data_IF_625259921415
#
_entry.id   IF_625259921415
#
_cell.length_a   1.000
_cell.length_b   1.000
_cell.length_c   1.000
_cell.angle_alpha   90.00
_cell.angle_beta   90.00
_cell.angle_gamma   90.00
#
_symmetry.space_group_name_H-M   'P 1'
#
loop_
_entity.id
_entity.type
_entity.pdbx_description
1 polymer ?
#
# COMPACT_ATOMS: atom_id res chain seq x y z
N UNK A 1 -8.52 -5.75 29.63
CA UNK A 1 -7.97 -4.26 29.06
C UNK A 1 -6.80 -3.75 28.88
N UNK A 2 -5.79 -4.85 28.62
CA UNK A 2 -4.36 -4.75 27.62
C UNK A 2 -4.15 -5.10 26.53
N UNK A 3 -5.21 -5.36 25.78
CA UNK A 3 -5.14 -5.50 24.25
C UNK A 3 -5.43 -4.27 23.27
N UNK A 4 -5.57 -3.33 23.92
CA UNK A 4 -6.09 -2.06 23.45
C UNK A 4 -4.49 -1.25 23.01
N UNK A 5 -3.88 -1.39 24.48
CA UNK A 5 -3.18 -0.14 24.78
C UNK A 5 -2.13 -1.04 23.72
N UNK A 6 -1.92 -2.36 23.58
CA UNK A 6 -0.79 -2.82 22.64
C UNK A 6 -0.78 -3.04 21.07
N UNK A 7 -2.18 -2.77 20.68
CA UNK A 7 -2.92 -2.56 19.60
C UNK A 7 -2.37 -1.08 19.29
N UNK A 8 -2.38 0.25 19.88
CA UNK A 8 -2.23 1.55 19.34
C UNK A 8 -0.65 1.61 20.03
N UNK A 9 0.27 0.86 20.32
CA UNK A 9 1.91 1.19 20.08
C UNK A 9 2.02 0.22 18.77
N UNK A 10 1.51 -0.85 18.46
CA UNK A 10 2.20 -1.80 17.19
C UNK A 10 1.37 -0.66 16.36
N UNK A 11 0.37 0.38 16.16
CA UNK A 11 0.04 1.28 15.42
C UNK A 11 1.40 2.53 15.16
N UNK A 12 1.95 2.67 16.36
CA UNK A 12 2.77 3.67 16.54
C UNK A 12 4.62 3.41 16.09
N UNK A 13 5.35 1.90 16.46
CA UNK A 13 6.29 2.13 16.20
C UNK A 13 7.20 1.10 14.75
N UNK A 14 6.75 0.58 13.78
CA UNK A 14 6.69 0.38 12.85
C UNK A 14 6.49 1.17 11.34
N UNK A 15 7.60 1.93 10.99
CA UNK A 15 7.52 2.51 9.67
C UNK A 15 8.59 2.21 8.80
N UNK A 16 7.95 2.02 7.57
CA UNK A 16 9.36 1.78 6.56
C UNK A 16 9.25 3.02 5.36
N UNK A 17 10.37 2.99 4.89
CA UNK A 17 10.54 3.79 3.54
C UNK A 17 10.29 2.80 2.64
N UNK A 18 9.09 2.99 1.98
CA UNK A 18 8.58 2.37 -0.07
C UNK A 18 8.58 3.17 -1.04
N UNK A 19 8.44 2.22 -1.79
CA UNK A 19 8.04 2.94 -3.28
C UNK A 19 7.57 2.31 -3.92
N UNK A 20 5.96 2.55 -4.16
CA UNK A 20 4.72 1.90 -4.82
C UNK A 20 4.42 2.69 -5.57
N UNK A 21 3.40 2.44 -6.10
CA UNK A 21 2.50 3.30 -7.17
C UNK A 21 0.85 4.09 -5.91
N UNK A 22 1.15 5.07 -6.10
CA UNK A 22 0.47 6.28 -5.27
C UNK A 22 -0.30 7.17 -5.81
N UNK A 23 -1.64 7.23 -5.47
CA UNK A 23 -2.17 8.34 -5.76
C UNK A 23 -2.97 8.83 -4.87
N UNK A 24 -3.63 9.98 -4.90
CA UNK A 24 -4.65 10.00 -3.68
C UNK A 24 -5.82 11.49 -4.73
N UNK A 25 -6.96 11.63 -3.85
CA UNK A 25 -7.68 12.40 -4.46
C UNK A 25 -8.36 13.10 -3.21
N UNK A 26 -8.76 14.59 -3.09
CA UNK A 26 -9.02 15.15 -2.06
C UNK A 26 -10.46 14.93 -2.07
N UNK A 27 -11.06 14.79 -0.81
CA UNK A 27 -12.87 14.37 -0.52
C UNK A 27 -13.33 15.66 -0.17
N UNK A 28 -13.70 16.64 -1.25
CA UNK A 28 -14.42 17.66 -1.04
C UNK A 28 -15.78 17.65 -0.41
N UNK A 29 -16.09 18.13 0.87
CA UNK A 29 -17.69 17.92 1.67
C UNK A 29 -18.74 18.60 0.96
N UNK A 30 -18.49 18.85 -0.34
CA UNK A 30 -19.57 19.41 -1.40
C UNK A 30 -20.32 18.62 -1.99
N UNK A 31 -21.82 18.65 -1.21
CA UNK A 31 -22.60 17.68 -2.00
C UNK A 31 -23.17 17.97 -3.64
N UNK A 32 -22.60 19.26 -4.13
CA UNK A 32 -22.60 19.48 -5.16
C UNK A 32 -21.88 19.50 -6.05
N UNK A 33 -21.01 18.64 -6.88
CA UNK A 33 -19.95 18.89 -7.77
C UNK A 33 -20.57 17.51 -8.88
N UNK A 34 -21.71 17.27 -9.18
CA UNK A 34 -22.10 16.49 -10.69
C UNK A 34 -20.95 16.67 -11.77
N UNK A 35 -19.94 17.23 -11.54
CA UNK A 35 -18.53 17.03 -12.26
C UNK A 35 -17.44 17.74 -12.76
N UNK A 36 -17.17 17.05 -11.66
CA UNK A 36 -15.82 16.71 -11.87
C UNK A 36 -15.36 15.09 -12.83
N UNK A 37 -15.53 15.02 -13.93
CA UNK A 37 -15.50 14.33 -14.72
C UNK A 37 -14.10 14.25 -15.17
N UNK A 38 -13.03 13.93 -13.77
CA UNK A 38 -12.29 13.17 -13.66
C UNK A 38 -12.57 11.99 -13.74
N UNK A 39 -11.93 11.09 -14.85
CA UNK A 39 -12.17 9.99 -15.31
C UNK A 39 -11.51 8.94 -14.28
N UNK A 40 -12.37 8.83 -13.27
CA UNK A 40 -11.40 7.17 -12.91
C UNK A 40 -10.92 6.36 -13.54
N UNK A 41 -9.87 7.26 -14.49
CA UNK A 41 -8.89 6.16 -15.31
C UNK A 41 -7.83 5.89 -14.19
N UNK A 42 -8.69 4.77 -13.48
CA UNK A 42 -7.49 3.12 -12.56
C UNK A 42 -7.16 2.98 -13.73
N UNK A 43 -5.66 3.23 -13.94
CA UNK A 43 -4.74 2.71 -14.58
C UNK A 43 -5.49 0.60 -14.78
N UNK A 44 -5.12 0.18 -15.98
CA UNK A 44 -5.43 -0.96 -16.38
C UNK A 44 -4.66 -2.66 -15.02
N UNK A 45 -3.55 -1.68 -14.72
CA UNK A 45 -2.40 -2.19 -13.61
C UNK A 45 -3.61 -2.18 -12.35
N UNK A 46 -4.14 -1.52 -11.98
CA UNK A 46 -4.91 -1.28 -10.45
C UNK A 46 -5.92 -2.33 -10.52
N UNK A 47 -6.54 -1.90 -11.46
CA UNK A 47 -7.92 -3.18 -12.13
C UNK A 47 -7.35 -4.74 -11.50
N UNK A 48 -5.94 -4.96 -12.36
CA UNK A 48 -5.21 -6.09 -12.39
C UNK A 48 -4.68 -6.44 -11.58
N UNK A 49 -4.29 -5.49 -10.30
CA UNK A 49 -3.50 -6.01 -9.26
C UNK A 49 -4.41 -6.20 -8.35
N UNK A 50 -5.55 -5.09 -8.29
CA UNK A 50 -6.84 -5.73 -7.66
C UNK A 50 -7.49 -7.27 -7.30
N UNK A 51 -7.85 -7.09 -8.47
CA UNK A 51 -8.01 -8.91 -9.23
C UNK A 51 -7.39 -9.72 -8.21
N UNK A 52 -5.76 -9.50 -8.98
CA UNK A 52 -4.80 -10.53 -8.06
C UNK A 52 -4.50 -10.34 -6.63
N UNK A 53 -4.21 -9.33 -5.87
CA UNK A 53 -4.31 -9.17 -4.77
C UNK A 53 -6.12 -10.17 -3.98
N UNK A 54 -7.08 -9.93 -4.66
CA UNK A 54 -8.44 -10.91 -3.78
C UNK A 54 -8.27 -12.56 -4.21
N UNK A 55 -7.52 -13.08 -5.48
CA UNK A 55 -7.16 -14.12 -5.39
C UNK A 55 -5.97 -14.85 -4.73
N UNK A 56 -4.60 -14.39 -4.26
CA UNK A 56 -4.12 -14.19 -3.60
C UNK A 56 -4.46 -14.86 -1.96
N UNK A 57 -5.49 -13.76 -1.50
CA UNK A 57 -6.30 -13.85 -0.20
C UNK A 57 -7.06 -15.65 -0.51
N UNK A 58 -7.88 -15.51 -1.05
CA UNK A 58 -8.33 -17.01 -1.39
C UNK A 58 -7.67 -18.17 -1.07
N UNK A 59 -6.28 -18.18 -2.35
CA UNK A 59 -5.67 -18.85 -2.65
C UNK A 59 -4.64 -19.25 -1.07
N UNK A 60 -4.62 -18.61 -0.46
CA UNK A 60 -3.71 -18.32 1.06
C UNK A 60 -4.93 -19.38 2.11
N UNK A 61 -5.86 -18.85 2.01
CA UNK A 61 -7.46 -19.87 2.46
C UNK A 61 -7.10 -21.38 2.06
N UNK A 62 -6.84 -21.52 0.45
CA UNK A 62 -6.91 -23.03 0.18
C UNK A 62 -5.66 -23.84 0.73
N UNK A 63 -4.68 -22.93 0.22
CA UNK A 63 -3.03 -23.90 1.13
C UNK A 63 -2.79 -23.84 2.76
N UNK A 64 -3.83 -23.44 3.28
CA UNK A 64 -4.05 -23.63 4.75
C UNK A 64 -4.58 -25.09 5.29
N UNK A 65 -5.65 -24.96 4.49
CA UNK A 65 -6.43 -26.39 4.41
C UNK A 65 -5.21 -27.78 3.49
N UNK A 66 -4.80 -27.46 2.63
CA UNK A 66 -3.99 -28.41 1.98
C UNK A 66 -2.66 -29.08 2.61
N UNK A 67 -2.38 -27.91 3.54
CA UNK A 67 -1.16 -28.01 4.20
C UNK A 67 -1.66 -29.26 5.08
N UNK A 68 -2.11 -29.92 5.52
CA UNK A 68 -3.16 -30.99 6.63
C UNK A 68 -2.86 -32.32 5.86
N UNK A 69 -2.72 -32.44 4.48
CA UNK A 69 -2.15 -33.57 3.72
C UNK A 69 -1.16 -33.94 2.65
N UNK A 70 -0.67 -32.53 2.45
CA UNK A 70 0.99 -32.85 1.90
C UNK A 70 1.44 -31.71 1.84
N UNK A 71 2.98 -31.76 2.21
CA UNK A 71 3.82 -30.41 2.29
C UNK A 71 4.20 -30.46 1.18
N UNK A 72 4.61 -31.47 0.29
CA UNK A 72 5.22 -31.50 -1.13
C UNK A 72 4.51 -30.86 -1.87
N UNK A 73 3.05 -31.14 -1.73
CA UNK A 73 1.79 -30.37 -2.72
C UNK A 73 1.97 -28.51 -2.26
N UNK A 74 1.84 -28.46 -1.24
CA UNK A 74 1.90 -26.85 -0.63
C UNK A 74 2.92 -26.27 -1.00
N UNK A 75 4.17 -27.05 -0.95
CA UNK A 75 5.56 -26.55 -1.49
C UNK A 75 5.59 -25.70 -2.89
N UNK A 76 5.32 -26.92 -3.51
CA UNK A 76 5.26 -26.81 -5.06
C UNK A 76 3.68 -25.59 -5.60
N UNK A 77 2.72 -25.48 -4.90
CA UNK A 77 1.98 -24.81 -5.09
C UNK A 77 2.69 -23.34 -4.97
N UNK A 78 2.86 -23.17 -3.58
CA UNK A 78 3.95 -22.11 -3.17
C UNK A 78 5.28 -21.33 -3.70
N UNK A 79 5.62 -22.39 -4.64
CA UNK A 79 6.51 -22.12 -5.91
C UNK A 79 5.79 -21.61 -6.88
N UNK A 80 4.69 -22.25 -7.59
CA UNK A 80 3.66 -21.74 -8.62
C UNK A 80 3.43 -20.38 -7.98
N UNK A 81 2.63 -19.89 -7.30
CA UNK A 81 2.00 -18.50 -6.73
C UNK A 81 3.39 -17.65 -6.77
N UNK A 82 4.69 -18.04 -6.05
CA UNK A 82 5.77 -17.14 -6.30
C UNK A 82 6.45 -16.73 -8.11
N UNK A 83 6.34 -17.73 -8.59
CA UNK A 83 6.25 -17.64 -10.06
C UNK A 83 5.52 -16.57 -11.07
N UNK A 84 4.36 -16.17 -10.42
CA UNK A 84 3.14 -15.54 -10.83
C UNK A 84 3.07 -14.40 -10.18
N UNK A 85 3.80 -14.45 -8.78
CA UNK A 85 3.96 -12.60 -8.52
C UNK A 85 5.06 -12.35 -9.05
N UNK A 86 6.03 -13.47 -9.57
CA UNK A 86 6.88 -12.20 -10.01
C UNK A 86 7.17 -12.02 -11.41
N UNK A 87 6.11 -12.46 -12.12
CA UNK A 87 5.53 -11.96 -13.79
C UNK A 87 4.65 -10.81 -13.45
N UNK A 88 3.72 -10.84 -12.55
CA UNK A 88 2.93 -9.62 -12.11
C UNK A 88 3.70 -8.65 -12.04
N UNK A 89 4.88 -8.57 -11.02
CA UNK A 89 5.71 -7.09 -10.70
C UNK A 89 6.51 -6.81 -11.65
N UNK A 90 6.73 -7.75 -12.65
CA UNK A 90 7.67 -7.58 -14.04
C UNK A 90 6.43 -6.99 -14.77
N UNK A 91 5.16 -7.24 -15.18
CA UNK A 91 4.10 -6.21 -15.58
C UNK A 91 4.26 -4.87 -14.99
N UNK A 92 4.04 -4.88 -13.65
CA UNK A 92 4.16 -3.56 -13.41
C UNK A 92 5.03 -2.65 -13.52
N UNK A 93 6.56 -3.09 -13.25
CA UNK A 93 7.54 -2.57 -13.76
C UNK A 93 7.44 -1.75 -15.45
N UNK A 94 6.82 -2.86 -15.96
CA UNK A 94 7.52 -2.41 -17.45
C UNK A 94 5.91 -1.27 -17.70
N UNK A 95 5.12 -1.14 -16.92
CA UNK A 95 3.79 -0.44 -17.03
C UNK A 95 4.26 0.87 -16.47
N UNK A 96 4.65 0.87 -15.12
CA UNK A 96 5.59 2.05 -14.53
C UNK A 96 6.48 2.85 -15.47
N UNK A 97 7.23 2.11 -16.27
CA UNK A 97 7.81 2.51 -16.96
C UNK A 97 7.29 3.81 -18.33
N UNK A 98 5.90 4.00 -18.45
CA UNK A 98 5.02 4.43 -18.98
C UNK A 98 4.28 5.29 -18.48
N UNK A 99 4.23 5.29 -17.07
CA UNK A 99 3.54 6.41 -16.37
C UNK A 99 4.96 6.73 -14.72
N UNK A 100 5.67 7.21 -15.21
CA UNK A 100 6.69 7.36 -14.08
C UNK A 100 6.09 8.32 -13.09
N UNK A 101 5.16 8.97 -13.00
CA UNK A 101 4.40 10.50 -12.10
C UNK A 101 3.88 9.28 -11.32
N UNK A 102 3.21 8.15 -11.37
CA UNK A 102 2.56 7.21 -10.00
C UNK A 102 3.21 6.51 -9.14
N UNK A 103 4.40 6.49 -9.60
CA UNK A 103 5.91 5.89 -8.65
C UNK A 103 5.96 7.08 -7.72
N UNK A 104 5.25 6.86 -6.28
CA UNK A 104 6.14 7.51 -5.26
C UNK A 104 7.10 7.42 -3.76
N UNK A 105 7.99 8.00 -3.40
CA UNK A 105 8.26 7.44 -2.51
C UNK A 105 7.15 7.64 -0.99
N UNK A 106 6.38 6.68 -0.12
CA UNK A 106 5.94 6.95 0.49
C UNK A 106 6.49 6.57 1.80
N UNK A 107 5.96 6.85 2.98
CA UNK A 107 6.98 6.28 4.65
C UNK A 107 5.59 5.69 5.51
N UNK A 108 5.63 4.54 5.30
CA UNK A 108 4.19 3.84 5.20
C UNK A 108 4.58 3.25 6.88
N UNK A 109 3.28 3.69 7.15
CA UNK A 109 2.88 2.75 9.08
C UNK A 109 1.68 2.04 8.98
N UNK A 110 0.99 1.16 9.86
CA UNK A 110 -0.27 0.77 10.00
C UNK A 110 -1.45 1.58 10.44
N UNK A 111 -1.12 2.78 10.45
CA UNK A 111 -1.73 3.86 11.33
C UNK A 111 -1.93 5.12 10.16
N UNK A 112 -1.56 4.98 9.27
CA UNK A 112 -1.17 5.88 8.44
C UNK A 112 0.07 6.03 7.63
N UNK A 113 0.14 7.21 6.34
CA UNK A 113 1.24 7.40 6.09
C UNK A 113 2.11 8.52 5.71
N UNK A 114 2.77 9.14 4.76
CA UNK A 114 3.20 9.96 4.70
C UNK A 114 4.03 10.41 3.28
N UNK A 115 3.94 10.96 2.09
CA UNK A 115 4.16 11.35 1.23
C UNK A 115 4.61 12.67 0.82
N UNK A 116 5.30 13.10 -0.71
CA UNK A 116 5.62 14.30 -0.97
C UNK A 116 4.69 14.80 -1.97
N UNK A 117 4.16 15.60 -1.99
CA UNK A 117 3.30 16.42 -3.38
C UNK A 117 3.91 17.98 -3.52
N UNK A 118 3.60 18.40 -4.68
CA UNK A 118 3.43 19.71 -5.32
C UNK A 118 2.44 20.48 -4.90
N UNK A 119 0.94 19.45 -4.29
CA UNK A 119 -0.13 20.21 -4.15
C UNK A 119 -0.17 20.84 -3.06
N UNK A 120 -0.38 22.12 -2.19
CA UNK A 120 -0.68 22.19 -0.69
C UNK A 120 -1.88 22.04 -0.14
N UNK A 121 -1.64 20.70 0.47
CA UNK A 121 -3.03 20.36 1.24
C UNK A 121 -3.19 21.00 2.66
N UNK A 122 -4.53 20.99 3.23
CA UNK A 122 -4.24 21.29 4.59
C UNK A 122 -4.53 20.33 5.88
N UNK A 123 -4.40 20.90 6.77
CA UNK A 123 -4.67 19.58 8.10
C UNK A 123 -5.87 20.06 8.03
N UNK A 124 -6.65 18.54 8.35
CA UNK A 124 -8.01 18.00 8.47
C UNK A 124 -8.81 18.31 7.19
N UNK A 125 -8.15 18.09 5.89
CA UNK A 125 -8.24 17.57 5.17
C UNK A 125 -8.42 16.26 4.69
N UNK A 126 -9.84 15.57 4.05
CA UNK A 126 -9.96 14.02 3.74
C UNK A 126 -9.76 13.98 2.56
N UNK A 127 -8.76 12.81 2.30
CA UNK A 127 -8.00 12.26 1.12
C UNK A 127 -8.47 10.79 0.82
N UNK A 128 -9.02 10.36 -0.35
CA UNK A 128 -9.19 9.04 -0.55
C UNK A 128 -7.62 8.60 -1.48
N UNK A 129 -6.89 7.81 -0.88
CA UNK A 129 -5.57 7.26 -1.73
C UNK A 129 -5.62 5.83 -1.99
N UNK A 130 -5.24 5.58 -3.36
CA UNK A 130 -4.88 4.34 -4.09
C UNK A 130 -3.54 4.14 -4.03
N UNK A 131 -3.18 2.59 -3.75
CA UNK A 131 -1.99 2.32 -3.42
C UNK A 131 -1.63 0.54 -4.14
N UNK A 132 -0.47 0.76 -4.57
CA UNK A 132 -0.04 -1.06 -4.88
C UNK A 132 1.16 -0.85 -4.15
N UNK A 133 1.33 -1.51 -2.82
CA UNK A 133 2.74 -1.79 -2.51
C UNK A 133 3.23 -3.26 -3.39
N UNK A 134 4.60 -3.13 -4.50
CA UNK A 134 4.76 -3.54 -5.28
C UNK A 134 5.67 -5.12 -5.04
N UNK A 135 6.08 -4.96 -3.60
CA UNK A 135 6.47 -6.30 -3.26
C UNK A 135 5.86 -7.57 -2.45
N UNK A 136 4.56 -6.97 -2.48
CA UNK A 136 3.69 -8.07 -2.00
C UNK A 136 2.72 -7.73 -3.21
N UNK A 137 2.25 -7.39 -3.69
CA UNK A 137 1.21 -6.75 -4.61
C UNK A 137 0.27 -6.57 -4.23
N UNK A 138 -0.07 -6.19 -3.12
CA UNK A 138 -0.56 -5.35 -2.53
C UNK A 138 -1.68 -4.24 -2.73
N UNK A 139 -2.85 -4.38 -3.41
CA UNK A 139 -3.74 -2.75 -3.59
C UNK A 139 -4.29 -2.54 -2.70
N UNK A 140 -4.24 -1.15 -2.47
CA UNK A 140 -5.04 -0.41 -0.87
C UNK A 140 -5.96 0.66 -1.36
N UNK A 141 -6.72 0.33 -0.96
CA UNK A 141 -7.95 1.93 -1.14
C UNK A 141 -8.46 2.41 0.23
N UNK A 142 -7.67 2.91 0.21
CA UNK A 142 -7.82 3.64 1.99
C UNK A 142 -8.42 5.50 1.77
N UNK A 143 -9.16 5.71 3.28
CA UNK A 143 -9.44 7.18 3.32
C UNK A 143 -8.72 7.73 4.47
N UNK A 144 -8.11 8.61 4.46
CA UNK A 144 -7.06 9.37 5.64
C UNK A 144 -7.56 10.68 5.82
N UNK A 145 -7.38 11.33 6.94
CA UNK A 145 -7.54 12.73 7.02
C UNK A 145 -5.79 13.17 6.93
N UNK A 146 -5.35 14.44 6.62
CA UNK A 146 -3.89 15.22 6.63
C UNK A 146 -3.71 15.83 8.29
N UNK A 147 -3.26 15.25 8.66
CA UNK A 147 -2.65 15.51 10.09
C UNK A 147 -1.57 16.59 10.33
N UNK A 148 -0.77 16.94 8.98
CA UNK A 148 0.41 17.68 8.96
C UNK A 148 0.20 17.58 7.80
N UNK A 149 1.08 18.74 7.37
CA UNK A 149 1.97 19.18 6.36
C UNK A 149 3.28 20.88 6.62
N UNK A 150 4.17 19.60 6.07
CA UNK A 150 5.50 20.40 6.52
C UNK A 150 6.18 20.95 4.82
N UNK A 151 6.92 22.07 5.25
CA UNK A 151 7.84 22.16 3.68
C UNK A 151 9.23 20.93 3.51
N UNK A 152 9.04 20.24 2.12
CA UNK A 152 10.16 19.60 1.87
C UNK A 152 11.42 20.31 0.72
N UNK A 153 12.35 19.61 0.97
CA UNK A 153 13.87 20.46 -0.18
C UNK A 153 13.83 20.20 -1.25
N UNK A 154 12.72 19.43 -1.75
CA UNK A 154 12.53 18.74 -3.41
C UNK A 154 11.86 19.99 -3.68
N UNK A 155 12.29 20.97 -4.90
CA UNK A 155 11.39 21.79 -5.74
C UNK A 155 10.52 21.21 -6.23
N UNK A 156 10.31 20.10 -7.14
CA UNK A 156 9.00 19.57 -7.28
C UNK A 156 8.32 19.10 -6.88
N UNK A 157 8.38 18.41 -5.03
CA UNK A 157 7.37 18.19 -4.34
C UNK A 157 8.36 18.78 -3.13
N UNK A 158 7.11 19.89 -2.99
CA UNK A 158 7.78 21.15 -2.04
C UNK A 158 6.79 21.10 -0.78
N UNK A 159 6.28 20.01 -0.51
CA UNK A 159 5.48 19.62 0.33
C UNK A 159 5.41 18.56 0.98
N UNK A 160 5.74 17.86 2.02
CA UNK A 160 5.79 16.88 3.12
C UNK A 160 4.53 16.94 3.75
N UNK A 161 3.16 15.71 2.87
CA UNK A 161 2.09 15.13 3.61
C UNK A 161 1.94 14.14 4.63
N UNK A 162 1.92 14.41 5.65
CA UNK A 162 1.20 13.07 6.82
C UNK A 162 -0.42 13.16 6.88
N UNK A 163 -0.98 11.69 7.06
CA UNK A 163 -1.91 11.37 6.87
C UNK A 163 -2.33 10.49 7.73
N UNK A 164 -3.26 10.33 8.69
CA UNK A 164 -4.06 9.13 9.43
C UNK A 164 -4.96 8.54 9.06
N UNK A 165 -4.94 7.14 8.59
CA UNK A 165 -5.94 6.43 8.47
C UNK A 165 -7.47 6.29 8.87
N UNK A 166 -8.20 6.66 8.60
CA UNK A 166 -10.01 6.93 9.40
C UNK A 166 -10.83 5.83 9.40
N UNK A 167 -10.39 5.25 8.13
CA UNK A 167 -11.83 3.75 8.17
C UNK A 167 -11.04 2.68 7.82
N UNK A 168 -9.97 2.35 8.46
CA UNK A 168 -8.98 1.42 8.08
C UNK A 168 -9.72 -0.04 8.74
N UNK A 169 -9.86 -1.14 8.39
CA UNK A 169 -10.57 -2.36 8.68
C UNK A 169 -8.85 -3.05 9.45
N UNK A 170 -9.53 -4.28 10.24
CA UNK A 170 -8.23 -4.93 11.18
C UNK A 170 -7.49 -5.88 10.01
N UNK A 171 -8.31 -6.32 9.13
CA UNK A 171 -7.65 -7.03 8.00
C UNK A 171 -6.26 -6.01 7.01
N UNK A 172 -7.02 -4.86 6.93
CA UNK A 172 -6.13 -4.18 6.05
C UNK A 172 -5.05 -3.73 7.23
N UNK A 173 -4.98 -3.42 8.11
CA UNK A 173 -4.48 -3.21 9.26
C UNK A 173 -2.85 -4.32 9.14
N UNK A 174 -3.49 -5.86 9.39
CA UNK A 174 -2.83 -6.57 9.03
C UNK A 174 -1.97 -6.93 8.20
N UNK A 175 -2.50 -6.82 6.95
CA UNK A 175 -1.97 -6.94 5.36
C UNK A 175 -0.70 -5.58 5.84
N UNK A 176 -0.88 -4.68 5.71
CA UNK A 176 0.02 -3.87 5.94
C UNK A 176 1.15 -3.76 6.95
N UNK A 177 0.89 -4.36 8.19
CA UNK A 177 1.94 -4.98 9.18
C UNK A 177 2.69 -5.69 8.41
N UNK A 178 2.11 -6.82 7.55
CA UNK A 178 2.44 -8.07 7.23
C UNK A 178 3.48 -7.53 5.86
N UNK A 179 3.39 -6.61 5.09
CA UNK A 179 4.19 -6.05 4.33
C UNK A 179 5.40 -5.20 4.62
N UNK A 180 5.19 -4.15 6.18
CA UNK A 180 6.04 -3.93 6.55
C UNK A 180 7.23 -4.80 7.44
N UNK A 181 6.66 -5.70 7.77
CA UNK A 181 8.19 -6.91 8.29
C UNK A 181 8.57 -7.61 7.53
N UNK A 182 7.66 -7.57 5.82
CA UNK A 182 8.32 -8.30 4.69
C UNK A 182 9.95 -7.31 4.44
N UNK A 183 9.16 -6.10 4.28
CA UNK A 183 10.21 -5.14 3.47
C UNK A 183 11.35 -5.29 4.93
N UNK A 184 11.44 -5.15 5.92
CA UNK A 184 12.09 -5.06 7.06
C UNK A 184 13.21 -6.51 7.00
N UNK A 185 12.44 -7.06 6.87
CA UNK A 185 13.54 -9.05 6.73
C UNK A 185 14.18 -8.56 5.38
N UNK A 186 13.42 -8.20 4.17
CA UNK A 186 13.97 -7.89 2.61
C UNK A 186 15.59 -7.13 3.11
N UNK A 187 15.14 -5.94 3.67
CA UNK A 187 16.11 -4.74 4.03
C UNK A 187 17.64 -5.46 4.62
N UNK A 188 17.41 -6.45 5.64
CA UNK A 188 18.23 -6.70 6.62
C UNK A 188 18.98 -8.10 5.95
N UNK A 189 18.18 -8.89 4.78
CA UNK A 189 19.27 -9.53 4.53
C UNK A 189 20.19 -8.95 3.12
N UNK A 190 19.47 -7.85 2.63
CA UNK A 190 20.52 -7.10 1.51
C UNK A 190 21.79 -6.58 1.91
N UNK A 191 21.69 -6.07 3.45
CA UNK A 191 22.62 -5.58 4.21
C UNK A 191 23.40 -6.07 4.83
N UNK A 192 23.30 -7.52 4.73
CA UNK A 192 24.29 -9.11 5.44
C UNK A 192 25.31 -9.34 3.92
N UNK A 193 24.39 -9.23 2.78
CA UNK A 193 25.32 -9.67 1.65
C UNK A 193 25.95 -8.68 0.55
N UNK A 194 26.11 -7.08 1.22
CA UNK A 194 26.68 -5.84 0.65
C UNK A 194 27.93 -5.64 1.45
#
# INVERSE_FOLDING_TARGET
MSTNKELSERRQYYRIDDSGIFSYQVLNNSINDEQSNTEKSTSAAFEAIELFSRINQQMSVALGRINEHSADIVTYLKGLDKKVELLAQMFLFKESGHNIDSRRQINLGAGGLAFATDEKLKQGTLIAMDMILSTDLLCLHLTGRVIQVSNNKDDDFPYRVSVGFTDISELEVDQIIKHIMRMQSKHLRDKRES
#
